data_IF_601863098925
#
_entry.id   IF_601863098925
#
_cell.length_a   1.000
_cell.length_b   1.000
_cell.length_c   1.000
_cell.angle_alpha   90.00
_cell.angle_beta   90.00
_cell.angle_gamma   90.00
#
_symmetry.space_group_name_H-M   'P 1'
#
loop_
_entity.id
_entity.type
_entity.pdbx_description
1 polymer ?
#
# COMPACT_ATOMS: atom_id res chain seq x y z
N UNK A 1 -14.68 3.65 28.83
CA UNK A 1 -16.17 4.06 29.01
C UNK A 1 -17.27 3.01 29.47
N UNK A 2 -17.07 2.46 27.85
CA UNK A 2 -18.44 1.09 28.07
C UNK A 2 -18.16 0.45 28.76
N UNK A 3 -17.24 -0.34 29.49
CA UNK A 3 -17.35 -0.99 31.11
C UNK A 3 -18.11 -0.27 32.12
N UNK A 4 -18.49 0.88 31.94
CA UNK A 4 -18.37 1.62 32.78
C UNK A 4 -19.95 2.07 32.64
N UNK A 5 -20.46 1.59 31.63
CA UNK A 5 -21.90 1.96 31.57
C UNK A 5 -21.69 2.63 30.46
N UNK A 6 -21.12 3.17 29.15
CA UNK A 6 -21.45 3.60 28.03
C UNK A 6 -22.42 2.98 27.12
N UNK A 7 -23.69 3.67 26.99
CA UNK A 7 -24.11 2.85 26.21
C UNK A 7 -24.38 3.38 24.45
N UNK A 8 -23.32 4.72 24.44
CA UNK A 8 -23.37 5.17 22.90
C UNK A 8 -21.99 5.10 22.79
N UNK A 9 -21.19 5.38 22.04
CA UNK A 9 -20.01 6.02 21.26
C UNK A 9 -20.16 7.11 20.12
N UNK A 10 -19.73 8.48 20.15
CA UNK A 10 -20.11 9.06 19.50
C UNK A 10 -18.17 9.48 18.94
N UNK A 11 -17.95 9.93 17.66
CA UNK A 11 -17.32 9.89 16.78
C UNK A 11 -17.20 9.95 15.13
N UNK A 12 -16.00 9.94 14.10
CA UNK A 12 -16.01 10.87 12.86
C UNK A 12 -15.78 9.27 12.52
N UNK A 13 -16.09 9.03 10.81
CA UNK A 13 -15.10 8.48 10.31
C UNK A 13 -13.83 8.87 10.11
N UNK A 14 -12.83 8.29 9.95
CA UNK A 14 -11.20 8.20 9.99
C UNK A 14 -10.71 9.60 11.44
N UNK A 15 -11.48 9.76 12.45
CA UNK A 15 -11.45 10.59 13.41
C UNK A 15 -11.70 12.14 12.81
N UNK A 16 -11.82 12.56 11.54
CA UNK A 16 -11.78 13.98 11.00
C UNK A 16 -12.90 14.67 12.09
N UNK A 17 -11.94 15.95 12.02
CA UNK A 17 -12.88 16.80 12.96
C UNK A 17 -11.81 18.05 13.28
N UNK A 18 -11.84 19.05 14.24
CA UNK A 18 -11.54 19.91 14.32
C UNK A 18 -9.87 19.53 15.40
N UNK A 19 -9.01 20.58 15.49
CA UNK A 19 -8.06 20.28 16.42
C UNK A 19 -7.43 18.93 16.24
N UNK A 20 -7.08 18.34 17.22
CA UNK A 20 -6.68 16.91 16.84
C UNK A 20 -7.35 15.88 16.27
N UNK A 21 -8.70 16.10 16.25
CA UNK A 21 -9.69 15.52 15.23
C UNK A 21 -10.73 14.99 16.70
N UNK A 22 -11.58 13.79 16.21
CA UNK A 22 -12.61 13.56 16.47
C UNK A 22 -12.35 11.94 17.03
N UNK A 23 -13.41 11.05 18.06
CA UNK A 23 -13.06 9.43 17.76
C UNK A 23 -12.83 9.02 16.69
N UNK A 24 -12.16 8.02 16.13
CA UNK A 24 -11.79 7.42 15.14
C UNK A 24 -12.91 6.41 15.22
N UNK A 25 -13.95 6.28 14.71
CA UNK A 25 -15.49 5.55 14.76
C UNK A 25 -14.90 4.18 13.79
N UNK A 26 -13.88 3.92 12.97
CA UNK A 26 -13.31 2.69 12.61
C UNK A 26 -12.21 1.81 13.27
N UNK A 27 -11.50 2.66 14.34
CA UNK A 27 -11.03 2.37 15.59
C UNK A 27 -11.85 1.28 16.18
N UNK A 28 -12.65 2.44 16.81
CA UNK A 28 -13.88 1.84 17.93
C UNK A 28 -14.73 1.17 17.55
N UNK A 29 -15.19 1.32 15.78
CA UNK A 29 -16.21 -0.20 15.95
C UNK A 29 -15.22 -1.78 15.70
N UNK A 30 -14.14 -1.69 15.04
CA UNK A 30 -13.18 -2.67 14.36
C UNK A 30 -12.49 -3.43 16.31
N UNK A 31 -12.71 -2.72 17.19
CA UNK A 31 -11.94 -2.87 18.43
C UNK A 31 -13.18 -3.51 19.32
N UNK A 32 -14.36 -3.36 19.26
CA UNK A 32 -15.38 -3.78 19.42
C UNK A 32 -16.25 -4.78 19.31
N UNK A 33 -16.00 -5.12 17.73
CA UNK A 33 -16.00 -5.65 16.93
C UNK A 33 -15.46 -7.33 17.07
N UNK A 34 -14.28 -6.95 17.04
CA UNK A 34 -13.24 -7.87 16.91
C UNK A 34 -12.47 -8.17 18.16
N UNK A 35 -12.25 -7.56 19.11
CA UNK A 35 -11.48 -8.04 20.34
C UNK A 35 -12.54 -7.84 21.72
N UNK A 36 -13.51 -7.69 21.59
CA UNK A 36 -14.47 -7.33 22.86
C UNK A 36 -15.79 -8.40 22.72
N UNK A 37 -15.78 -9.78 22.74
CA UNK A 37 -17.05 -11.11 22.11
C UNK A 37 -18.12 -10.54 23.35
N UNK A 38 -18.43 -9.85 23.81
CA UNK A 38 -19.81 -9.31 24.81
C UNK A 38 -20.29 -8.24 24.05
N UNK A 39 -19.52 -7.29 22.82
CA UNK A 39 -20.23 -6.31 22.26
C UNK A 39 -20.82 -6.72 21.14
N UNK A 40 -22.25 -6.15 20.59
CA UNK A 40 -22.66 -6.09 19.77
C UNK A 40 -22.55 -4.86 18.61
N UNK A 41 -21.93 -4.81 17.52
CA UNK A 41 -21.71 -3.05 16.95
C UNK A 41 -22.45 -2.98 15.90
N UNK A 42 -22.38 -4.21 15.09
CA UNK A 42 -23.89 -3.82 13.62
C UNK A 42 -24.23 -5.14 14.12
N UNK A 43 -25.09 -5.05 13.52
CA UNK A 43 -26.67 -5.61 13.91
C UNK A 43 -27.71 -5.42 13.03
N UNK A 44 -27.39 -4.69 12.17
CA UNK A 44 -28.19 -4.43 11.19
C UNK A 44 -27.82 -5.11 9.36
N UNK A 45 -27.09 -5.69 9.05
CA UNK A 45 -26.63 -6.73 7.90
C UNK A 45 -27.85 -7.89 7.41
N UNK A 46 -28.93 -7.72 6.46
CA UNK A 46 -29.41 -8.72 5.72
C UNK A 46 -28.22 -9.66 5.39
N UNK A 47 -28.23 -10.79 5.75
CA UNK A 47 -27.34 -11.91 5.70
C UNK A 47 -25.79 -12.01 6.94
N UNK A 48 -25.22 -12.97 6.57
CA UNK A 48 -24.11 -13.44 7.14
C UNK A 48 -22.60 -12.59 6.85
N UNK A 49 -22.94 -11.42 5.83
CA UNK A 49 -22.26 -10.70 6.03
C UNK A 49 -22.04 -9.03 7.02
N UNK A 50 -20.47 -9.09 7.68
CA UNK A 50 -20.46 -8.36 8.52
C UNK A 50 -19.78 -7.57 7.83
N UNK A 51 -20.14 -5.99 8.02
CA UNK A 51 -20.13 -5.05 7.88
C UNK A 51 -18.65 -4.13 8.03
N UNK A 52 -18.13 -4.82 8.90
CA UNK A 52 -16.59 -4.38 9.33
C UNK A 52 -15.90 -4.89 8.17
N UNK A 53 -15.80 -5.62 7.37
CA UNK A 53 -15.18 -6.24 6.11
C UNK A 53 -15.13 -4.86 5.12
N UNK A 54 -16.00 -3.77 5.46
CA UNK A 54 -15.94 -2.84 4.42
C UNK A 54 -15.30 -1.39 4.81
N UNK A 55 -14.32 -1.91 6.25
CA UNK A 55 -13.89 -0.29 8.00
C UNK A 55 -13.22 0.81 5.98
N UNK A 56 -12.03 -0.51 5.24
CA UNK A 56 -11.12 0.15 4.64
C UNK A 56 -11.65 0.55 3.26
N UNK A 57 -12.66 0.19 2.72
CA UNK A 57 -13.34 1.03 1.62
C UNK A 57 -13.93 2.04 1.95
N UNK A 58 -14.79 2.05 3.07
CA UNK A 58 -14.79 3.26 3.96
C UNK A 58 -14.47 4.38 4.51
N UNK A 59 -13.13 4.47 4.81
CA UNK A 59 -12.04 5.01 4.96
C UNK A 59 -11.64 5.44 3.67
N UNK A 60 -11.00 4.75 2.95
CA UNK A 60 -11.04 5.35 1.65
C UNK A 60 -11.63 6.34 1.12
N UNK A 61 -13.10 5.55 1.28
CA UNK A 61 -14.10 6.68 0.25
C UNK A 61 -13.91 8.13 1.17
N UNK A 62 -14.33 8.11 2.22
CA UNK A 62 -14.37 9.81 3.10
C UNK A 62 -13.21 10.52 2.68
N UNK A 63 -11.99 9.90 2.51
CA UNK A 63 -10.81 10.74 2.40
C UNK A 63 -10.96 11.28 0.98
N UNK A 64 -11.35 10.40 -0.02
CA UNK A 64 -11.67 10.69 -0.85
C UNK A 64 -12.09 12.04 -1.63
N UNK A 65 -12.73 11.59 -0.80
CA UNK A 65 -14.47 12.75 -0.94
C UNK A 65 -14.80 14.28 -0.13
N UNK A 66 -13.56 13.99 1.17
CA UNK A 66 -13.14 15.40 2.06
C UNK A 66 -12.39 15.77 0.95
N UNK A 67 -11.42 15.35 0.02
CA UNK A 67 -10.32 15.40 -0.78
C UNK A 67 -8.97 16.20 0.11
N UNK A 68 -8.78 14.55 0.99
CA UNK A 68 -7.77 14.52 2.36
C UNK A 68 -7.19 13.94 1.82
N UNK A 69 -5.67 14.09 2.07
CA UNK A 69 -4.75 12.80 2.14
C UNK A 69 -4.73 11.58 3.36
N UNK A 70 -4.98 10.48 2.52
CA UNK A 70 -5.15 8.85 3.56
C UNK A 70 -3.99 9.09 4.34
N UNK A 71 -4.32 8.03 5.32
CA UNK A 71 -3.06 8.16 6.70
C UNK A 71 -2.63 6.87 5.99
N UNK A 72 -1.35 6.21 6.12
CA UNK A 72 -1.36 4.87 5.87
C UNK A 72 -1.11 4.17 7.23
N UNK A 73 -0.53 5.28 8.08
CA UNK A 73 -0.47 4.12 9.61
C UNK A 73 -2.32 4.44 10.25
N UNK A 74 -3.30 4.84 9.77
CA UNK A 74 -3.89 4.43 10.49
C UNK A 74 -4.25 3.14 10.88
N UNK A 75 -4.73 2.62 12.24
CA UNK A 75 -5.13 1.48 12.76
C UNK A 75 -6.39 0.36 11.86
N UNK A 76 -6.43 -0.43 11.65
CA UNK A 76 -6.98 -1.60 11.04
C UNK A 76 -6.92 -1.47 9.13
N UNK A 77 -7.09 -0.02 9.04
CA UNK A 77 -7.41 0.77 7.56
C UNK A 77 -6.25 1.10 6.83
N UNK A 78 -5.30 1.91 6.97
CA UNK A 78 -4.09 2.23 6.71
C UNK A 78 -3.33 0.98 5.87
N UNK A 79 -2.83 1.83 4.98
CA UNK A 79 -1.90 0.75 4.03
C UNK A 79 -0.67 0.07 4.95
N UNK A 80 -0.15 0.68 6.04
CA UNK A 80 0.75 0.30 6.99
C UNK A 80 0.48 -0.52 7.59
N UNK A 81 -0.85 -0.50 7.64
CA UNK A 81 -1.48 -1.36 9.25
C UNK A 81 -0.95 -2.62 9.20
N UNK A 82 -1.03 -3.53 8.10
CA UNK A 82 -1.09 -4.94 8.36
C UNK A 82 0.58 -5.08 7.18
N UNK A 83 1.55 -4.16 7.26
CA UNK A 83 2.80 -4.35 6.27
C UNK A 83 3.73 -4.62 6.92
N UNK A 84 5.11 -5.72 7.14
CA UNK A 84 5.92 -6.03 7.25
C UNK A 84 7.00 -6.25 6.43
N UNK A 85 8.24 -5.11 7.32
CA UNK A 85 9.71 -5.23 6.34
C UNK A 85 10.64 -5.98 6.56
N UNK A 86 10.94 -6.23 8.19
CA UNK A 86 11.13 -6.98 8.44
C UNK A 86 11.79 -8.51 8.38
N UNK A 87 12.54 -9.02 8.40
CA UNK A 87 12.81 -10.27 7.27
C UNK A 87 12.52 -11.34 8.37
N UNK A 88 13.00 -10.99 9.44
CA UNK A 88 12.35 -12.19 10.53
C UNK A 88 10.97 -12.15 10.78
N UNK A 89 9.90 -11.01 10.73
CA UNK A 89 8.43 -11.01 11.12
C UNK A 89 8.36 -11.92 9.54
N UNK A 90 8.27 -11.99 8.31
CA UNK A 90 8.12 -12.01 7.29
C UNK A 90 8.20 -13.41 7.05
N UNK A 91 9.53 -14.38 7.40
CA UNK A 91 9.20 -15.52 8.01
C UNK A 91 8.74 -15.81 8.87
N UNK A 92 8.14 -15.77 10.10
CA UNK A 92 7.33 -15.56 11.17
C UNK A 92 6.20 -15.98 10.37
N UNK A 93 5.65 -14.70 9.96
CA UNK A 93 4.06 -14.67 9.28
C UNK A 93 3.69 -15.80 8.25
N UNK A 94 4.44 -16.25 7.21
CA UNK A 94 5.03 -17.42 6.73
C UNK A 94 4.61 -18.98 7.63
N UNK A 95 4.97 -18.84 8.36
CA UNK A 95 4.84 -20.02 9.46
C UNK A 95 3.35 -20.20 10.24
N UNK A 96 3.05 -18.43 10.73
CA UNK A 96 2.09 -18.27 11.53
C UNK A 96 1.67 -17.32 11.39
N UNK A 97 0.77 -16.98 11.08
CA UNK A 97 0.06 -15.41 10.77
C UNK A 97 0.12 -14.31 12.38
N UNK A 98 -0.89 -15.46 12.99
CA UNK A 98 -1.00 -14.78 14.56
C UNK A 98 0.28 -14.85 15.21
N UNK A 99 1.66 -14.66 14.97
CA UNK A 99 3.13 -14.25 15.56
C UNK A 99 2.78 -12.84 15.57
N UNK A 100 2.43 -12.00 14.65
CA UNK A 100 2.85 -10.35 14.21
C UNK A 100 1.36 -9.90 13.84
N UNK A 101 0.38 -10.79 13.78
CA UNK A 101 -0.65 -10.10 13.26
C UNK A 101 -1.90 -10.02 14.36
N UNK A 102 -2.79 -9.61 15.06
CA UNK A 102 -3.28 -9.82 15.76
C UNK A 102 -5.40 -9.86 15.46
N UNK A 103 -5.35 -9.81 14.35
CA UNK A 103 -6.46 -10.15 13.42
C UNK A 103 -6.05 -10.29 11.96
N UNK A 104 -7.26 -11.23 11.29
CA UNK A 104 -6.73 -11.14 10.26
C UNK A 104 -6.97 -10.00 9.09
N UNK A 105 -6.08 -9.15 8.18
CA UNK A 105 -6.12 -7.97 7.44
C UNK A 105 -8.21 -8.15 6.95
N UNK A 106 -8.08 -9.16 6.16
CA UNK A 106 -9.27 -9.15 5.16
C UNK A 106 -11.00 -8.63 6.28
N UNK A 107 -10.54 -9.38 7.66
CA UNK A 107 -11.82 -9.01 8.11
C UNK A 107 -12.39 -7.49 8.33
N UNK A 108 -11.43 -6.37 7.61
CA UNK A 108 -11.43 -4.90 7.77
C UNK A 108 -10.99 -5.03 6.46
N UNK A 109 -11.33 -5.59 5.66
CA UNK A 109 -11.53 -4.93 3.93
C UNK A 109 -9.79 -4.81 3.45
N UNK A 110 -8.59 -5.03 4.40
CA UNK A 110 -7.27 -4.59 4.20
C UNK A 110 -6.69 -6.09 3.94
N UNK A 111 -5.59 -5.68 3.35
CA UNK A 111 -4.60 -6.87 3.03
C UNK A 111 -3.59 -6.70 3.39
N UNK A 112 -2.78 -7.72 3.35
CA UNK A 112 -1.19 -8.15 3.82
C UNK A 112 -0.36 -7.54 3.22
N UNK A 113 0.83 -6.72 3.46
CA UNK A 113 2.04 -6.82 2.87
C UNK A 113 2.91 -6.69 2.97
N UNK A 114 3.66 -7.13 2.07
CA UNK A 114 5.21 -7.48 2.87
C UNK A 114 6.26 -6.27 1.45
N UNK A 115 7.23 -5.12 2.62
CA UNK A 115 7.63 -4.84 1.87
C UNK A 115 9.21 -5.07 1.41
N UNK A 116 9.48 -4.25 0.22
CA UNK A 116 11.10 -4.53 -0.09
C UNK A 116 11.48 -3.80 0.27
N UNK A 117 13.00 -3.56 0.96
CA UNK A 117 13.57 -2.76 0.93
C UNK A 117 15.28 -3.25 0.69
N UNK A 118 16.71 -1.89 1.22
CA UNK A 118 17.79 -2.45 1.16
C UNK A 118 17.75 -3.41 2.43
N UNK A 119 17.14 -3.41 3.52
CA UNK A 119 17.45 -3.96 4.63
C UNK A 119 16.95 -5.60 4.49
N UNK A 120 16.18 -5.97 3.42
CA UNK A 120 15.12 -7.07 3.46
C UNK A 120 16.07 -8.29 3.12
N UNK A 121 15.77 -9.27 3.37
CA UNK A 121 16.58 -10.32 2.94
C UNK A 121 15.86 -11.19 2.16
N UNK A 122 16.11 -12.29 1.44
CA UNK A 122 15.73 -13.24 0.33
C UNK A 122 14.65 -13.55 0.93
N UNK A 123 13.99 -13.82 1.81
CA UNK A 123 12.52 -14.24 2.45
C UNK A 123 11.57 -13.13 1.82
N UNK A 124 12.15 -11.53 1.99
CA UNK A 124 10.75 -10.84 1.36
C UNK A 124 10.92 -11.06 0.08
N UNK A 125 11.90 -10.92 -0.34
CA UNK A 125 12.06 -10.90 -2.19
C UNK A 125 10.96 -12.28 -2.95
N UNK A 126 11.42 -13.51 -2.08
CA UNK A 126 10.60 -14.82 -2.03
C UNK A 126 8.98 -14.59 -2.05
N UNK A 127 8.71 -13.76 -0.94
CA UNK A 127 7.41 -13.64 -0.49
C UNK A 127 6.51 -12.69 -1.50
N UNK A 128 7.45 -11.60 -2.13
CA UNK A 128 6.55 -10.34 -3.09
C UNK A 128 6.77 -11.03 -4.59
N UNK A 129 7.73 -12.07 -5.03
CA UNK A 129 7.91 -12.87 -6.01
C UNK A 129 6.68 -13.22 -6.67
N UNK A 130 5.56 -13.41 -7.07
CA UNK A 130 4.58 -14.10 -7.80
C UNK A 130 4.89 -15.15 -8.71
N UNK A 131 6.34 -14.88 -9.18
CA UNK A 131 6.83 -16.37 -10.52
C UNK A 131 7.51 -17.12 -9.90
N UNK A 132 6.79 -18.86 -9.95
CA UNK A 132 7.24 -19.51 -8.88
C UNK A 132 8.52 -20.18 -9.42
N UNK A 133 8.73 -19.84 -10.84
CA UNK A 133 10.59 -19.94 -11.63
C UNK A 133 11.48 -19.30 -11.07
N UNK A 134 11.10 -18.00 -10.33
CA UNK A 134 11.96 -16.91 -9.77
C UNK A 134 11.76 -17.27 -7.95
N UNK A 135 10.66 -17.61 -7.69
CA UNK A 135 10.76 -17.86 -6.34
C UNK A 135 11.74 -19.09 -5.84
N UNK A 136 11.62 -20.35 -6.50
CA UNK A 136 12.60 -21.30 -6.71
C UNK A 136 14.05 -21.29 -6.64
N UNK A 137 14.50 -20.16 -7.40
CA UNK A 137 15.75 -20.03 -7.88
C UNK A 137 16.64 -19.30 -6.77
N UNK A 138 17.10 -19.53 -6.12
CA UNK A 138 18.66 -19.21 -5.15
C UNK A 138 19.21 -17.84 -5.85
N UNK A 139 19.62 -17.97 -7.24
CA UNK A 139 20.41 -17.39 -7.72
C UNK A 139 19.80 -16.21 -8.28
N UNK A 140 19.15 -16.19 -8.88
CA UNK A 140 17.58 -15.29 -9.06
C UNK A 140 17.19 -14.39 -8.31
N UNK A 141 17.14 -15.21 -6.90
CA UNK A 141 16.32 -13.94 -5.74
C UNK A 141 17.52 -13.33 -5.08
N UNK A 142 19.07 -13.47 -4.78
CA UNK A 142 20.44 -12.79 -4.71
C UNK A 142 20.28 -11.60 -5.75
N UNK A 143 19.85 -12.17 -6.91
CA UNK A 143 20.04 -10.85 -7.86
C UNK A 143 19.77 -9.99 -8.18
N UNK A 144 17.64 -10.53 -7.53
CA UNK A 144 17.27 -9.44 -7.26
C UNK A 144 17.21 -8.37 -6.04
N UNK A 145 17.90 -8.98 -5.24
CA UNK A 145 17.71 -8.57 -4.09
C UNK A 145 19.22 -8.09 -3.96
N UNK A 146 19.97 -7.88 -5.24
CA UNK A 146 21.50 -6.98 -4.85
C UNK A 146 20.72 -5.89 -5.73
N UNK A 147 20.24 -5.92 -7.34
CA UNK A 147 19.61 -4.54 -7.48
C UNK A 147 18.49 -3.58 -6.91
N UNK A 148 17.96 -4.43 -6.27
CA UNK A 148 16.73 -4.03 -5.02
C UNK A 148 17.96 -2.67 -4.40
N UNK A 149 18.84 -3.68 -3.49
CA UNK A 149 19.97 -2.45 -3.16
C UNK A 149 20.59 -1.68 -3.52
N UNK A 150 20.78 -1.88 -4.85
CA UNK A 150 21.76 -0.97 -5.58
C UNK A 150 20.58 0.15 -6.29
N UNK A 151 19.89 -0.26 -6.65
CA UNK A 151 18.53 1.23 -6.92
C UNK A 151 17.93 2.10 -5.87
N UNK A 152 17.62 1.21 -4.95
CA UNK A 152 17.45 2.00 -3.08
C UNK A 152 18.48 3.18 -2.76
N UNK A 153 19.63 2.67 -3.18
CA UNK A 153 21.33 3.44 -2.85
C UNK A 153 20.73 4.64 -4.05
N UNK A 154 20.20 4.45 -4.83
CA UNK A 154 20.23 5.47 -6.13
C UNK A 154 18.92 6.29 -5.58
N UNK A 155 18.17 6.36 -4.66
CA UNK A 155 17.13 7.31 -4.85
C UNK A 155 15.78 6.49 -4.41
N UNK A 156 16.01 4.79 -5.19
CA UNK A 156 14.39 4.50 -6.43
C UNK A 156 13.59 3.83 -4.51
N UNK A 157 11.91 3.73 -4.66
CA UNK A 157 11.56 3.38 -3.44
C UNK A 157 10.36 2.70 -4.14
N UNK A 158 10.64 1.07 -3.48
CA UNK A 158 10.00 0.15 -4.06
C UNK A 158 8.59 -0.69 -3.11
N UNK A 159 8.26 -0.02 -1.97
CA UNK A 159 7.72 -0.01 -0.95
C UNK A 159 6.18 0.11 -1.20
N UNK A 160 5.54 0.91 -2.28
CA UNK A 160 4.40 0.70 -2.76
C UNK A 160 4.53 0.66 -4.66
N UNK A 161 5.16 0.32 -4.96
CA UNK A 161 5.53 0.43 -6.48
C UNK A 161 5.96 -1.27 -7.00
N UNK A 162 5.04 -2.08 -6.71
CA UNK A 162 4.55 -3.33 -7.01
C UNK A 162 5.15 -3.22 -8.32
N UNK A 163 4.62 -3.08 -9.36
CA UNK A 163 4.79 -3.33 -10.74
C UNK A 163 5.48 -2.75 -11.05
N UNK A 164 6.25 -2.03 -10.57
CA UNK A 164 8.10 -1.34 -10.99
C UNK A 164 9.05 -2.59 -10.25
N UNK A 165 8.25 -3.40 -9.24
CA UNK A 165 9.20 -4.49 -9.12
C UNK A 165 9.30 -5.28 -9.64
N UNK A 166 7.70 -5.76 -10.38
CA UNK A 166 7.51 -6.85 -10.89
C UNK A 166 8.13 -6.92 -12.42
N UNK A 167 8.49 -5.62 -12.86
CA UNK A 167 9.39 -5.25 -13.96
C UNK A 167 10.74 -5.58 -13.64
N UNK A 168 11.52 -5.51 -12.80
CA UNK A 168 12.71 -5.51 -11.91
C UNK A 168 13.22 -6.82 -12.03
N UNK A 169 11.98 -7.66 -11.63
CA UNK A 169 12.20 -9.22 -11.42
C UNK A 169 12.57 -9.62 -12.80
N UNK A 170 11.14 -9.18 -13.65
CA UNK A 170 11.34 -9.55 -15.09
C UNK A 170 12.87 -9.24 -15.90
N UNK A 171 13.40 -8.32 -15.54
CA UNK A 171 14.90 -7.90 -16.28
C UNK A 171 15.63 -8.76 -15.61
N UNK A 172 16.03 -9.02 -14.26
CA UNK A 172 16.98 -9.84 -13.46
C UNK A 172 16.48 -11.24 -13.87
N UNK A 173 15.77 -11.63 -14.73
CA UNK A 173 15.59 -13.00 -15.43
C UNK A 173 15.46 -13.14 -16.79
N UNK A 174 15.76 -12.24 -17.11
CA UNK A 174 16.18 -11.97 -19.02
C UNK A 174 14.52 -12.29 -19.66
N UNK A 175 13.67 -11.85 -18.74
CA UNK A 175 11.66 -12.28 -19.91
C UNK A 175 11.67 -10.77 -20.11
N UNK A 176 12.17 -9.57 -19.80
CA UNK A 176 11.44 -8.45 -20.09
C UNK A 176 11.84 -8.08 -21.43
N UNK A 177 10.26 -8.00 -21.99
CA UNK A 177 10.59 -7.33 -23.10
C UNK A 177 9.67 -5.55 -23.20
N UNK A 178 10.62 -4.90 -23.81
CA UNK A 178 10.13 -3.53 -23.45
C UNK A 178 8.65 -3.68 -24.84
N UNK A 179 7.82 -2.91 -24.26
CA UNK A 179 6.72 -1.87 -25.32
C UNK A 179 6.72 -1.23 -26.35
N UNK A 180 7.56 -0.62 -26.12
CA UNK A 180 8.28 0.70 -26.64
C UNK A 180 9.95 1.09 -26.65
N UNK A 181 10.60 1.86 -27.16
CA UNK A 181 11.64 2.39 -27.14
C UNK A 181 11.65 3.85 -27.04
N UNK A 182 12.08 4.39 -26.34
CA UNK A 182 12.56 6.02 -25.91
C UNK A 182 13.07 6.38 -27.01
N UNK A 183 12.73 7.24 -27.84
CA UNK A 183 13.48 8.01 -29.54
C UNK A 183 14.25 9.35 -28.86
N UNK A 184 12.97 10.11 -28.14
CA UNK A 184 13.79 11.41 -27.36
C UNK A 184 12.63 11.56 -26.79
N UNK A 185 12.63 12.55 -25.91
CA UNK A 185 11.90 13.61 -25.02
C UNK A 185 12.57 15.03 -25.05
N UNK A 186 11.18 16.13 -24.90
CA UNK A 186 11.98 17.83 -24.56
C UNK A 186 10.77 18.05 -23.64
N UNK A 187 11.34 18.79 -22.75
CA UNK A 187 10.36 19.33 -21.97
C UNK A 187 11.07 20.84 -21.91
N UNK A 188 9.77 21.84 -22.34
CA UNK A 188 9.82 23.21 -21.63
C UNK A 188 8.72 23.67 -20.68
N UNK A 189 9.86 24.53 -19.80
CA UNK A 189 9.18 25.22 -18.87
C UNK A 189 9.39 26.10 -18.83
N UNK A 190 8.49 27.21 -18.55
CA UNK A 190 8.12 28.78 -18.76
C UNK A 190 7.45 28.85 -17.58
N UNK A 191 8.68 29.98 -16.61
CA UNK A 191 7.80 30.39 -15.37
C UNK A 191 7.96 32.13 -15.77
N UNK A 192 6.68 32.76 -15.41
CA UNK A 192 6.16 34.05 -15.58
C UNK A 192 6.58 35.01 -14.19
N UNK A 193 7.42 35.88 -14.32
CA UNK A 193 7.72 36.49 -12.76
C UNK A 193 6.53 37.34 -12.59
N UNK A 194 4.94 37.73 -12.84
CA UNK A 194 3.88 38.32 -12.81
C UNK A 194 3.80 37.77 -11.49
N UNK A 195 2.87 38.60 -10.15
CA UNK A 195 2.58 38.45 -9.83
C UNK A 195 1.74 37.06 -8.93
N UNK A 196 1.15 36.23 -10.47
CA UNK A 196 0.53 35.00 -10.09
C UNK A 196 1.35 34.14 -9.93
N UNK A 197 2.40 34.28 -10.77
CA UNK A 197 3.61 33.53 -11.12
C UNK A 197 3.05 32.20 -11.76
N UNK A 198 2.31 31.99 -12.76
CA UNK A 198 2.24 30.98 -13.85
C UNK A 198 3.46 29.85 -14.04
N UNK A 199 3.86 28.64 -13.76
CA UNK A 199 4.18 28.11 -14.57
C UNK A 199 3.71 26.61 -15.38
N UNK A 200 4.18 27.03 -16.86
CA UNK A 200 3.94 26.68 -17.53
C UNK A 200 5.03 25.26 -17.93
N UNK A 201 4.53 24.25 -18.56
CA UNK A 201 5.07 22.97 -18.67
C UNK A 201 4.81 22.26 -19.49
N UNK A 202 5.73 22.10 -20.65
CA UNK A 202 5.02 21.44 -21.71
C UNK A 202 5.98 20.10 -21.74
N UNK A 203 5.76 18.91 -22.03
CA UNK A 203 6.43 18.29 -22.28
C UNK A 203 5.97 16.91 -23.39
N UNK A 204 7.09 16.50 -24.47
CA UNK A 204 6.65 16.39 -25.57
C UNK A 204 7.53 14.72 -26.00
N UNK A 205 7.28 13.98 -25.86
CA UNK A 205 7.65 12.19 -25.77
C UNK A 205 7.80 11.65 -27.09
N UNK A 206 8.56 11.23 -27.80
CA UNK A 206 8.79 10.40 -29.02
C UNK A 206 9.06 8.99 -28.39
N UNK A 207 8.04 8.20 -28.38
CA UNK A 207 8.67 6.60 -28.41
C UNK A 207 8.54 5.91 -29.89
N UNK A 208 9.09 4.81 -29.94
CA UNK A 208 8.82 3.78 -31.10
C UNK A 208 8.31 2.12 -30.50
N UNK A 209 6.74 2.03 -31.01
CA UNK A 209 6.21 1.26 -30.91
C UNK A 209 5.92 0.10 -32.08
N UNK A 210 6.50 -1.11 -32.07
CA UNK A 210 6.99 -1.80 -33.47
C UNK A 210 7.88 -0.81 -34.22
N UNK A 211 7.65 -0.57 -35.37
CA UNK A 211 8.25 -0.12 -36.34
C UNK A 211 7.77 1.41 -36.58
N UNK A 212 6.66 2.14 -35.64
CA UNK A 212 5.74 2.92 -35.65
C UNK A 212 6.46 3.97 -34.34
N UNK A 213 6.71 5.57 -35.37
CA UNK A 213 6.77 6.44 -33.96
C UNK A 213 5.85 7.01 -33.69
N UNK A 214 5.69 7.31 -32.48
CA UNK A 214 4.32 8.40 -31.85
C UNK A 214 4.89 9.17 -31.22
N UNK A 215 4.15 10.28 -31.32
CA UNK A 215 4.20 11.63 -30.42
C UNK A 215 3.29 11.79 -29.56
#
# INVERSE_FOLDING_TARGET
AINAGCVQAQGTINGIGERCGNADVISVVANLSLKLSEFKVLTHGHGTDSGIKHLTELSRFVYETANMSYRPGQAFVGSSAFAHKGGMHVHAIAKSTKSYEHISPELVGNSRRVLVSELSGRSNIAAMVSRPDVKNDRNLLDKVLQEVCRLENEGWQFEAADASFDLLVDRCAGTYHPQFEKVSYNVDVESSDSIEGTVRTEATVKIMVGNTVRH
#
